data_IF_288935479985
#
_entry.id   IF_288935479985
#
_cell.length_a   1.000
_cell.length_b   1.000
_cell.length_c   1.000
_cell.angle_alpha   90.00
_cell.angle_beta   90.00
_cell.angle_gamma   90.00
#
_symmetry.space_group_name_H-M   'P 1'
#
loop_
_entity.id
_entity.type
_entity.pdbx_description
1 polymer ?
#
# COMPACT_ATOMS: atom_id res chain seq x y z
N UNK A 1 13.97 4.95 -4.26
CA UNK A 1 13.61 4.73 -5.65
C UNK A 1 13.38 6.20 -6.10
N UNK A 2 13.90 6.53 -6.88
CA UNK A 2 13.29 7.92 -7.67
C UNK A 2 13.24 7.75 -8.77
N UNK A 3 11.80 8.24 -9.17
CA UNK A 3 10.88 7.95 -10.20
C UNK A 3 11.47 9.16 -11.22
N UNK A 4 11.71 8.79 -12.59
CA UNK A 4 12.01 9.58 -13.42
C UNK A 4 10.61 10.12 -13.92
N UNK A 5 9.72 8.74 -14.40
CA UNK A 5 8.42 9.52 -15.05
C UNK A 5 7.09 8.83 -14.06
N UNK A 6 5.87 9.19 -14.08
CA UNK A 6 5.24 9.59 -13.52
C UNK A 6 3.83 9.61 -14.53
N UNK A 7 2.94 8.92 -14.17
CA UNK A 7 1.47 8.80 -14.61
C UNK A 7 0.76 9.08 -13.27
N UNK A 8 -0.18 10.10 -13.65
CA UNK A 8 -1.19 10.83 -12.88
C UNK A 8 -2.87 10.11 -13.54
N UNK A 9 -3.57 9.59 -12.50
CA UNK A 9 -4.90 9.47 -13.09
C UNK A 9 -5.66 10.21 -12.21
N UNK A 10 -6.47 11.18 -12.74
CA UNK A 10 -7.02 12.11 -12.33
C UNK A 10 -8.52 11.33 -12.46
N UNK A 11 -9.29 10.72 -11.53
CA UNK A 11 -10.60 10.13 -11.32
C UNK A 11 -11.56 11.01 -11.76
N UNK A 12 -11.50 12.34 -11.12
CA UNK A 12 -12.67 13.28 -10.98
C UNK A 12 -12.56 14.19 -12.26
N UNK A 13 -11.16 14.64 -12.98
CA UNK A 13 -11.55 15.27 -14.18
C UNK A 13 -11.43 13.80 -15.57
N UNK A 14 -11.17 12.39 -15.48
CA UNK A 14 -11.11 11.36 -16.19
C UNK A 14 -9.61 12.12 -17.07
N UNK A 15 -9.02 12.31 -16.58
CA UNK A 15 -7.88 12.35 -17.23
C UNK A 15 -6.01 11.79 -17.07
N UNK A 16 -5.47 11.53 -17.76
CA UNK A 16 -4.59 10.96 -17.21
C UNK A 16 -3.30 12.35 -18.03
N UNK A 17 -2.24 12.35 -16.85
CA UNK A 17 -1.13 12.79 -17.11
C UNK A 17 -0.05 12.54 -17.05
N UNK A 18 0.43 12.49 -17.85
CA UNK A 18 2.46 12.00 -18.49
C UNK A 18 3.36 13.06 -17.80
N UNK A 19 4.20 12.54 -16.92
CA UNK A 19 5.34 13.67 -16.22
C UNK A 19 6.57 12.73 -16.70
N UNK A 20 7.55 13.65 -17.09
CA UNK A 20 8.88 13.13 -17.35
C UNK A 20 10.33 13.93 -16.97
N UNK A 21 10.33 14.00 -15.76
CA UNK A 21 11.51 14.59 -15.52
C UNK A 21 12.78 14.77 -16.13
N UNK A 22 12.81 15.78 -16.91
CA UNK A 22 14.56 15.52 -17.51
C UNK A 22 15.58 15.91 -16.56
N UNK A 23 16.32 14.80 -16.50
CA UNK A 23 17.55 15.59 -15.42
C UNK A 23 18.61 15.84 -16.85
N UNK A 24 19.01 17.03 -15.96
CA UNK A 24 20.27 17.96 -16.94
C UNK A 24 21.50 18.19 -15.87
N UNK A 25 22.63 17.14 -16.22
CA UNK A 25 24.02 17.40 -15.15
C UNK A 25 24.38 18.39 -15.60
N UNK A 26 24.36 18.70 -16.77
CA UNK A 26 25.04 19.47 -17.81
C UNK A 26 24.33 20.71 -18.22
N UNK A 27 24.64 22.10 -18.43
CA UNK A 27 23.66 22.94 -19.47
C UNK A 27 23.51 22.74 -21.08
N UNK A 28 24.91 21.83 -21.14
CA UNK A 28 25.11 21.98 -22.99
C UNK A 28 23.98 20.37 -23.33
N UNK A 29 23.44 19.77 -22.23
CA UNK A 29 23.26 18.41 -22.07
C UNK A 29 21.80 18.62 -22.67
N UNK A 30 20.94 19.91 -22.54
CA UNK A 30 19.73 19.80 -21.99
C UNK A 30 18.56 20.07 -23.07
N UNK A 31 19.44 19.98 -24.66
CA UNK A 31 18.50 19.46 -25.76
C UNK A 31 18.12 17.95 -25.44
N UNK A 32 19.47 17.34 -25.44
CA UNK A 32 18.95 15.78 -25.13
C UNK A 32 18.12 15.53 -24.25
N UNK A 33 18.10 15.99 -23.12
CA UNK A 33 17.63 15.53 -22.12
C UNK A 33 15.87 15.87 -21.81
N UNK A 34 15.75 16.85 -23.00
CA UNK A 34 14.64 17.57 -23.17
C UNK A 34 13.91 16.63 -24.32
N UNK A 35 14.76 16.19 -25.58
CA UNK A 35 14.16 15.31 -26.83
C UNK A 35 14.16 13.88 -25.92
N UNK A 36 15.02 13.13 -24.92
CA UNK A 36 14.91 11.91 -24.07
C UNK A 36 13.26 12.00 -23.42
N UNK A 37 13.19 12.83 -22.98
CA UNK A 37 11.77 13.02 -21.99
C UNK A 37 10.46 12.78 -22.98
N UNK A 38 10.08 13.86 -23.88
CA UNK A 38 9.59 13.91 -25.13
C UNK A 38 9.32 12.05 -25.24
N UNK A 39 10.69 11.74 -25.74
CA UNK A 39 10.73 10.21 -26.39
C UNK A 39 9.50 9.22 -25.62
N UNK A 40 10.16 9.42 -23.89
CA UNK A 40 9.76 9.02 -23.10
C UNK A 40 7.87 8.74 -22.96
N UNK A 41 7.91 10.02 -23.19
CA UNK A 41 5.99 10.52 -23.17
C UNK A 41 5.44 9.97 -24.46
N UNK A 42 5.79 9.77 -25.36
CA UNK A 42 5.08 9.02 -26.78
C UNK A 42 5.20 7.88 -26.39
N UNK A 43 6.27 6.96 -26.08
CA UNK A 43 6.16 5.77 -25.41
C UNK A 43 4.68 5.56 -24.77
N UNK A 44 4.89 6.13 -23.80
CA UNK A 44 3.71 6.05 -22.55
C UNK A 44 2.85 6.53 -23.36
N UNK A 45 2.56 7.35 -23.72
CA UNK A 45 1.47 7.45 -24.51
C UNK A 45 0.95 6.45 -25.98
N UNK A 46 1.69 6.27 -26.32
CA UNK A 46 1.15 4.91 -27.40
C UNK A 46 1.08 3.54 -26.80
N UNK A 47 1.70 3.40 -25.44
CA UNK A 47 1.23 2.07 -24.70
C UNK A 47 -0.11 2.64 -24.09
N UNK A 48 -0.66 3.54 -23.91
CA UNK A 48 -2.04 3.73 -23.14
C UNK A 48 -2.96 3.92 -23.83
N UNK A 49 -2.63 3.86 -25.78
CA UNK A 49 -3.68 3.79 -26.62
C UNK A 49 -4.39 2.31 -27.15
N UNK A 50 -2.67 1.21 -26.72
CA UNK A 50 -2.95 0.13 -27.16
C UNK A 50 -4.13 -0.73 -26.16
N UNK A 51 -5.17 -1.36 -26.67
CA UNK A 51 -6.12 -2.60 -26.09
C UNK A 51 -5.04 -2.77 -24.68
N UNK A 52 -5.02 -3.00 -23.54
CA UNK A 52 -4.97 -3.56 -22.79
C UNK A 52 -5.26 -4.87 -22.75
N UNK A 53 -4.18 -5.61 -22.76
CA UNK A 53 -4.43 -6.87 -22.74
C UNK A 53 -5.35 -7.11 -21.20
N UNK A 54 -7.08 -7.98 -21.60
CA UNK A 54 -7.56 -8.05 -20.81
C UNK A 54 -6.83 -8.69 -19.51
N UNK A 55 -6.67 -8.61 -17.85
CA UNK A 55 -6.22 -8.87 -16.80
C UNK A 55 -6.73 -10.92 -17.42
N UNK A 56 -6.38 -11.26 -17.91
CA UNK A 56 -7.03 -12.74 -17.86
C UNK A 56 -6.27 -13.12 -16.42
N UNK A 57 -7.43 -13.82 -15.48
CA UNK A 57 -7.63 -13.34 -14.00
C UNK A 57 -6.34 -15.03 -14.19
N UNK A 58 -5.21 -15.23 -14.11
CA UNK A 58 -4.48 -16.36 -13.43
C UNK A 58 -4.79 -16.93 -12.21
N UNK A 59 -6.35 -16.74 -11.61
CA UNK A 59 -7.16 -17.74 -11.45
C UNK A 59 -7.64 -18.58 -12.50
N UNK A 60 -6.77 -19.61 -12.79
CA UNK A 60 -6.82 -20.42 -13.46
C UNK A 60 -7.87 -21.79 -13.13
N UNK A 61 -8.91 -21.74 -13.86
CA UNK A 61 -9.83 -22.79 -14.00
C UNK A 61 -9.51 -24.19 -12.90
N UNK A 62 -8.50 -24.38 -12.77
CA UNK A 62 -7.91 -25.33 -11.72
C UNK A 62 -8.64 -24.61 -10.44
N UNK A 63 -9.66 -25.13 -10.50
CA UNK A 63 -9.82 -24.93 -8.75
C UNK A 63 -8.83 -26.16 -8.00
N UNK A 64 -8.06 -25.33 -7.92
CA UNK A 64 -7.30 -26.01 -6.53
C UNK A 64 -7.68 -26.42 -5.40
N UNK A 65 -8.60 -27.80 -4.85
CA UNK A 65 -9.10 -28.16 -3.85
C UNK A 65 -8.46 -26.88 -2.79
N UNK A 66 -9.48 -26.32 -1.72
CA UNK A 66 -9.28 -25.60 -0.50
C UNK A 66 -7.77 -26.04 0.28
N UNK A 67 -6.68 -25.89 -0.73
CA UNK A 67 -5.03 -26.13 0.31
C UNK A 67 -5.47 -25.15 1.56
N UNK A 68 -6.09 -25.07 2.79
CA UNK A 68 -6.12 -24.24 4.12
C UNK A 68 -4.35 -24.41 3.76
N UNK A 69 -4.10 -21.87 3.24
CA UNK A 69 -3.31 -21.45 3.61
C UNK A 69 -2.41 -21.75 4.80
N UNK A 70 -1.44 -22.18 5.13
CA UNK A 70 -0.81 -22.54 6.04
C UNK A 70 0.07 -20.65 6.86
N UNK A 71 -0.47 -20.03 7.81
CA UNK A 71 -0.03 -19.20 7.93
C UNK A 71 0.54 -19.07 9.51
N UNK A 72 1.80 -19.02 9.68
CA UNK A 72 2.88 -19.06 10.87
C UNK A 72 2.81 -17.72 11.26
N UNK A 73 3.00 -17.44 12.91
CA UNK A 73 3.00 -16.29 13.33
C UNK A 73 4.49 -16.39 14.15
N UNK A 74 5.40 -15.18 14.19
CA UNK A 74 6.56 -15.64 14.86
C UNK A 74 6.48 -15.87 16.59
N UNK A 75 5.57 -15.56 16.92
CA UNK A 75 5.06 -15.65 18.40
C UNK A 75 4.18 -16.99 18.36
N UNK A 76 4.45 -17.56 19.69
CA UNK A 76 3.46 -18.64 20.55
C UNK A 76 2.42 -17.06 20.84
N UNK A 77 0.92 -18.26 21.22
CA UNK A 77 -0.33 -17.31 21.53
C UNK A 77 0.16 -17.12 22.98
N UNK A 78 0.72 -17.99 23.40
CA UNK A 78 1.42 -17.89 25.63
C UNK A 78 2.04 -16.41 25.73
N UNK A 79 3.07 -16.66 24.52
CA UNK A 79 4.41 -15.81 24.81
C UNK A 79 4.05 -14.09 24.89
N UNK A 80 2.78 -13.86 23.32
CA UNK A 80 2.21 -13.00 22.89
C UNK A 80 1.71 -12.29 24.43
N UNK A 81 0.73 -13.17 24.92
CA UNK A 81 -0.31 -12.88 26.12
C UNK A 81 0.68 -12.71 27.14
N UNK A 82 1.92 -13.02 27.65
CA UNK A 82 2.78 -12.67 28.74
C UNK A 82 3.41 -11.11 28.13
N UNK A 83 3.55 -11.35 27.09
CA UNK A 83 4.06 -9.76 26.61
C UNK A 83 3.18 -8.59 26.92
N UNK A 84 2.34 -9.38 26.48
CA UNK A 84 1.32 -8.33 26.43
C UNK A 84 0.79 -7.88 28.48
N UNK A 85 0.91 -9.10 29.15
CA UNK A 85 0.99 -8.74 30.70
C UNK A 85 2.25 -7.89 31.27
N UNK A 86 3.27 -7.97 30.89
CA UNK A 86 4.64 -7.91 31.38
C UNK A 86 4.56 -5.80 30.75
N UNK A 87 4.40 -5.33 29.84
CA UNK A 87 3.81 -4.23 28.73
C UNK A 87 2.94 -3.81 30.55
N UNK A 88 1.29 -4.36 30.43
CA UNK A 88 0.89 -3.63 31.45
C UNK A 88 1.35 -3.39 33.12
N UNK A 89 2.56 -4.58 33.44
CA UNK A 89 3.00 -3.88 34.39
C UNK A 89 4.52 -2.58 34.13
N UNK A 90 5.01 -2.83 33.24
CA UNK A 90 5.76 -1.33 32.85
C UNK A 90 4.81 -0.27 33.23
N UNK A 91 3.70 -0.14 32.60
CA UNK A 91 2.37 0.86 32.86
C UNK A 91 2.11 0.74 33.93
N UNK A 92 1.96 0.28 35.02
CA UNK A 92 1.78 0.04 36.35
C UNK A 92 2.82 0.47 36.91
N UNK A 93 3.89 0.38 36.25
CA UNK A 93 5.24 0.72 37.48
C UNK A 93 5.46 2.09 37.43
N UNK A 94 5.17 2.84 36.15
CA UNK A 94 5.14 4.09 35.53
C UNK A 94 6.82 4.46 34.78
N UNK A 95 6.78 3.10 34.05
CA UNK A 95 7.82 3.09 32.57
C UNK A 95 7.22 3.87 31.63
N UNK A 96 6.26 3.30 31.29
CA UNK A 96 5.65 3.94 30.09
C UNK A 96 3.87 4.24 30.35
N UNK A 97 3.69 4.90 29.48
CA UNK A 97 1.85 5.51 29.47
C UNK A 97 1.79 4.31 28.70
N UNK A 98 1.86 3.49 27.29
CA UNK A 98 1.35 2.81 26.54
C UNK A 98 2.21 2.33 25.35
N UNK A 99 2.20 1.27 25.17
CA UNK A 99 2.60 0.49 24.22
C UNK A 99 2.03 0.16 22.67
N UNK A 100 2.83 -0.40 21.87
CA UNK A 100 1.98 -0.72 20.79
C UNK A 100 2.68 -1.58 19.90
N UNK A 101 2.81 -3.45 20.89
CA UNK A 101 3.60 -4.38 20.51
C UNK A 101 2.68 -4.89 19.40
N UNK A 102 3.55 -5.86 18.63
CA UNK A 102 3.28 -6.03 17.56
C UNK A 102 3.97 -7.96 17.16
N UNK A 103 2.93 -8.61 16.62
CA UNK A 103 3.57 -10.00 16.01
C UNK A 103 3.63 -10.21 14.41
N UNK A 104 4.62 -10.65 13.81
CA UNK A 104 4.43 -10.98 12.41
C UNK A 104 3.91 -12.60 12.06
N UNK A 105 2.85 -12.37 10.76
CA UNK A 105 2.78 -13.54 10.58
C UNK A 105 3.57 -13.76 8.75
N UNK A 106 3.28 -14.91 8.65
CA UNK A 106 4.16 -15.31 7.42
C UNK A 106 3.39 -16.42 6.77
N UNK A 107 3.19 -16.38 5.69
CA UNK A 107 2.71 -17.58 4.96
C UNK A 107 3.55 -17.60 3.00
N UNK A 108 3.09 -18.86 2.76
CA UNK A 108 4.20 -18.80 1.40
C UNK A 108 2.98 -17.91 0.15
N UNK A 109 3.03 -16.97 -0.32
CA UNK A 109 2.59 -16.59 -1.83
C UNK A 109 2.58 -17.42 -2.55
N UNK A 110 1.67 -18.17 -3.73
CA UNK A 110 1.66 -18.86 -4.81
C UNK A 110 0.89 -18.12 -6.06
N UNK A 111 0.32 -16.69 -5.47
CA UNK A 111 -0.31 -16.04 -6.76
C UNK A 111 0.74 -14.60 -6.92
N UNK A 112 0.56 -14.37 -7.90
CA UNK A 112 1.04 -13.12 -8.47
C UNK A 112 0.51 -11.47 -7.10
N UNK A 113 1.82 -10.87 -6.51
CA UNK A 113 1.67 -9.94 -5.97
C UNK A 113 0.59 -9.02 -6.07
N UNK A 114 0.43 -8.69 -7.25
CA UNK A 114 -0.88 -7.36 -8.24
C UNK A 114 -2.25 -8.40 -7.62
N UNK A 115 -2.40 -9.31 -7.68
CA UNK A 115 -3.90 -10.08 -7.33
C UNK A 115 -3.77 -9.49 -5.64
N UNK A 116 -2.73 -9.86 -4.88
CA UNK A 116 -3.07 -9.57 -3.59
C UNK A 116 -3.20 -7.90 -3.38
N UNK A 117 -2.39 -6.94 -3.96
CA UNK A 117 -3.46 -6.20 -3.88
C UNK A 117 -4.61 -5.63 -4.33
N UNK A 118 -4.70 -6.23 -5.73
CA UNK A 118 -6.15 -5.83 -6.06
C UNK A 118 -7.55 -6.58 -5.45
N UNK A 119 -7.44 -7.98 -4.43
CA UNK A 119 -8.16 -8.12 -3.25
C UNK A 119 -8.04 -7.34 -2.30
N UNK A 120 -6.74 -7.20 -1.93
CA UNK A 120 -6.48 -6.09 -0.63
C UNK A 120 -7.92 -4.58 -0.92
N UNK A 121 -7.51 -4.01 -2.48
CA UNK A 121 -8.02 -2.92 -3.01
C UNK A 121 -9.59 -3.31 -2.92
N UNK A 122 -10.09 -4.15 -3.05
CA UNK A 122 -11.64 -4.54 -2.85
C UNK A 122 -12.04 -4.75 -1.51
N UNK A 123 -11.31 -5.46 -0.80
CA UNK A 123 -11.53 -5.91 0.46
C UNK A 123 -11.62 -4.68 1.60
N UNK A 124 -10.39 -3.82 1.14
CA UNK A 124 -10.53 -3.04 2.73
C UNK A 124 -9.93 -1.80 1.73
N UNK A 125 -10.83 -1.28 0.89
CA UNK A 125 -10.33 0.43 0.26
C UNK A 125 -10.07 1.30 1.60
N UNK A 126 -8.84 2.02 1.08
CA UNK A 126 -8.36 3.01 2.21
C UNK A 126 -7.58 3.97 1.38
N UNK A 127 -7.84 5.26 2.23
CA UNK A 127 -7.24 6.36 1.11
C UNK A 127 -5.85 6.16 0.47
N UNK A 128 -4.78 5.09 1.49
CA UNK A 128 -3.55 5.31 0.96
C UNK A 128 -3.53 3.54 0.76
N UNK A 129 -3.61 3.44 -0.31
CA UNK A 129 -3.50 2.00 -1.32
C UNK A 129 -2.02 1.84 -1.56
N UNK A 130 -1.23 1.26 -1.88
CA UNK A 130 0.07 1.10 -2.28
C UNK A 130 0.67 -0.17 -2.71
N UNK A 131 1.22 -0.61 -4.14
CA UNK A 131 2.13 -1.21 -4.56
C UNK A 131 3.26 -1.00 -4.71
N UNK A 132 4.52 -1.67 -4.52
CA UNK A 132 5.63 -1.06 -5.05
C UNK A 132 6.61 -2.33 -4.98
N UNK A 133 6.78 -2.23 -6.05
CA UNK A 133 7.99 -3.51 -6.63
C UNK A 133 9.22 -2.78 -6.50
N UNK A 134 10.49 -3.50 -5.64
CA UNK A 134 11.65 -3.14 -5.60
C UNK A 134 12.27 -4.20 -5.88
N UNK A 135 13.12 -4.42 -7.01
CA UNK A 135 13.97 -5.92 -7.39
C UNK A 135 13.20 -7.13 -7.12
N UNK A 136 13.24 -7.61 -6.39
CA UNK A 136 12.70 -9.02 -6.22
C UNK A 136 11.57 -8.83 -5.31
N UNK A 137 11.56 -8.06 -4.28
CA UNK A 137 10.98 -7.77 -3.09
C UNK A 137 9.55 -6.79 -3.70
N UNK A 138 8.28 -7.10 -2.71
CA UNK A 138 7.15 -6.50 -3.15
C UNK A 138 6.20 -6.11 -1.94
N UNK A 139 5.94 -4.93 -1.62
CA UNK A 139 5.39 -3.96 -0.74
C UNK A 139 3.96 -3.42 -0.68
N UNK A 140 2.95 -3.92 -0.71
CA UNK A 140 1.82 -4.24 -0.78
C UNK A 140 0.83 -4.04 0.95
N UNK A 141 0.15 -2.84 0.78
CA UNK A 141 -0.65 -2.87 1.53
C UNK A 141 -2.06 -1.62 1.29
N UNK A 142 -2.86 -1.21 2.48
CA UNK A 142 -3.82 -0.10 2.56
C UNK A 142 -4.04 0.35 3.69
N UNK A 143 -3.24 1.21 3.80
CA UNK A 143 -3.29 2.02 5.13
C UNK A 143 -4.19 3.21 5.13
N UNK A 144 -5.04 2.90 6.61
CA UNK A 144 -6.03 3.91 6.75
C UNK A 144 -5.65 4.96 7.21
N UNK A 145 -4.48 5.09 7.99
CA UNK A 145 -3.85 6.22 8.51
C UNK A 145 -2.48 6.92 7.92
N UNK A 146 -2.46 8.53 8.15
CA UNK A 146 -1.25 9.10 7.43
C UNK A 146 -0.77 9.67 8.60
N UNK A 147 0.81 9.36 8.50
CA UNK A 147 1.61 9.54 9.44
C UNK A 147 2.17 11.07 9.87
N UNK A 148 2.35 11.19 8.36
CA UNK A 148 2.42 13.07 7.85
C UNK A 148 2.22 13.56 6.91
N UNK A 149 1.63 15.06 6.48
CA UNK A 149 1.61 14.94 5.60
C UNK A 149 2.05 16.67 5.49
N UNK A 150 2.60 16.79 4.64
CA UNK A 150 3.16 18.07 4.66
C UNK A 150 2.77 18.95 3.13
N UNK A 151 2.50 19.76 3.04
CA UNK A 151 2.09 20.99 1.89
C UNK A 151 2.07 22.26 2.08
N UNK A 152 2.92 22.56 1.21
CA UNK A 152 3.89 24.30 1.78
C UNK A 152 4.44 24.13 2.62
N UNK A 153 3.76 25.00 4.20
CA UNK A 153 4.27 25.33 5.26
C UNK A 153 3.37 24.54 6.18
N UNK A 154 2.64 24.18 6.01
CA UNK A 154 1.57 23.13 6.56
C UNK A 154 2.15 21.83 6.30
N UNK A 155 2.02 21.63 8.21
CA UNK A 155 2.40 20.30 8.63
C UNK A 155 1.30 19.59 8.90
N UNK A 156 0.75 18.03 8.96
CA UNK A 156 -0.86 17.65 9.20
C UNK A 156 -0.62 15.95 9.71
N UNK A 157 -1.08 15.89 11.06
CA UNK A 157 -1.00 14.40 11.05
C UNK A 157 -2.33 13.83 11.83
N UNK A 158 -2.81 12.83 11.65
CA UNK A 158 -4.06 12.42 12.05
C UNK A 158 -3.70 11.39 12.58
N UNK A 159 -3.49 11.17 13.62
CA UNK A 159 -3.68 9.87 14.97
C UNK A 159 -4.97 9.43 14.71
N UNK A 160 -4.64 8.05 15.00
CA UNK A 160 -6.06 7.31 15.44
C UNK A 160 -5.87 6.67 16.30
N UNK A 161 -6.50 6.80 17.31
CA UNK A 161 -6.44 6.22 18.44
C UNK A 161 -7.90 5.45 18.81
N UNK A 162 -8.10 4.22 18.95
CA UNK A 162 -9.17 3.50 19.17
C UNK A 162 -9.86 2.77 17.75
N UNK A 163 -10.32 1.74 17.92
CA UNK A 163 -10.99 0.88 16.80
C UNK A 163 -12.68 0.03 17.30
N UNK A 164 -13.18 0.19 16.54
CA UNK A 164 -14.89 -0.40 16.39
C UNK A 164 -15.53 -1.36 15.24
N UNK A 165 -15.90 -2.55 15.37
CA UNK A 165 -16.47 -3.15 14.55
C UNK A 165 -17.14 -2.23 13.76
N UNK A 166 -17.97 -2.05 12.89
CA UNK A 166 -18.51 -1.69 12.05
C UNK A 166 -20.32 -2.80 12.77
N UNK A 167 -21.40 -1.70 13.22
CA UNK A 167 -22.58 -2.44 13.26
C UNK A 167 -23.10 -2.79 12.63
N UNK A 168 -23.91 -4.25 12.59
CA UNK A 168 -24.77 -5.03 11.41
C UNK A 168 -25.87 -3.87 10.92
N UNK A 169 -26.47 -3.03 11.66
CA UNK A 169 -27.17 -1.63 11.48
C UNK A 169 -26.73 -0.69 11.63
N UNK A 170 -27.61 0.57 11.71
CA UNK A 170 -27.68 1.75 11.91
C UNK A 170 -27.72 2.12 13.88
N UNK A 171 -28.54 1.35 14.30
CA UNK A 171 -29.00 1.34 15.58
C UNK A 171 -28.16 0.36 16.46
N UNK A 172 -27.52 -0.55 16.01
CA UNK A 172 -26.05 -1.20 16.27
C UNK A 172 -24.58 -0.43 16.31
N UNK A 173 -24.76 0.28 15.05
CA UNK A 173 -23.07 1.17 14.91
C UNK A 173 -23.14 2.68 15.62
N UNK A 174 -24.39 3.18 16.03
CA UNK A 174 -24.55 4.12 17.11
C UNK A 174 -24.69 3.52 18.18
N UNK A 175 -24.16 2.90 18.71
CA UNK A 175 -24.33 1.86 20.07
C UNK A 175 -22.38 1.35 20.06
N UNK A 176 -21.78 1.52 19.58
CA UNK A 176 -20.05 1.49 19.51
C UNK A 176 -19.39 2.72 19.83
#
# INVERSE_FOLDING_TARGET
MITDTILVFDNVSHKIKIISNAFVENKKDGRAAYDNAIKKIDELKSRLWKKASFYQNHLSEKKQKNKKTVIKSNFKEKDYKDAVNRTKKYIREGDIIQAVISQRWKTKLSTDPLDLYRALRILNPSPYLFYLKMGSEYLVGSSPEVMVRVEGSNVENRPIAGTRPRGKNESEDNKY
#
